data_IF_639450414466
#
_entry.id   IF_639450414466
#
_cell.length_a   1.000
_cell.length_b   1.000
_cell.length_c   1.000
_cell.angle_alpha   90.00
_cell.angle_beta   90.00
_cell.angle_gamma   90.00
#
_symmetry.space_group_name_H-M   'P 1'
#
loop_
_entity.id
_entity.type
_entity.pdbx_description
1 polymer ?
#
# COMPACT_ATOMS: atom_id res chain seq x y z
N UNK A 1 79.58 1.00 -21.14
CA UNK A 1 79.63 1.92 -21.00
C UNK A 1 78.55 2.89 -21.11
N UNK A 2 78.70 3.85 -19.82
CA UNK A 2 77.94 5.53 -19.39
C UNK A 2 76.15 5.01 -19.36
N UNK A 3 75.45 4.83 -18.45
CA UNK A 3 75.67 5.02 -16.57
C UNK A 3 75.73 7.02 -16.55
N UNK A 4 74.13 7.28 -16.55
CA UNK A 4 74.27 8.84 -15.54
C UNK A 4 72.93 8.55 -14.33
N UNK A 5 73.57 8.57 -13.59
CA UNK A 5 73.02 8.06 -11.99
C UNK A 5 72.95 9.52 -11.79
N UNK A 6 71.72 10.03 -10.77
CA UNK A 6 71.28 11.26 -10.20
C UNK A 6 70.94 10.82 -8.94
N UNK A 7 70.91 11.46 -7.79
CA UNK A 7 70.99 11.05 -6.45
C UNK A 7 69.49 11.45 -5.41
N UNK A 8 69.48 11.16 -4.76
CA UNK A 8 68.67 11.04 -4.06
C UNK A 8 68.35 12.46 -3.00
N UNK A 9 67.35 13.25 -2.41
CA UNK A 9 67.09 13.56 -1.30
C UNK A 9 65.90 13.39 -0.95
N UNK A 10 66.10 13.03 0.61
CA UNK A 10 64.95 12.76 1.78
C UNK A 10 65.00 13.75 2.05
N UNK A 11 63.95 14.32 2.38
CA UNK A 11 63.48 15.29 3.05
C UNK A 11 62.31 15.05 4.27
N UNK A 12 63.24 14.76 5.61
CA UNK A 12 61.82 14.50 6.79
C UNK A 12 61.47 16.18 7.40
N UNK A 13 59.81 16.40 6.55
CA UNK A 13 59.74 17.48 7.69
C UNK A 13 58.75 17.32 8.72
N UNK A 14 59.24 17.88 10.05
CA UNK A 14 58.32 17.69 11.53
C UNK A 14 57.49 18.82 10.97
N UNK A 15 56.45 17.98 12.14
CA UNK A 15 54.97 17.87 12.75
C UNK A 15 55.42 19.84 13.14
N UNK A 16 54.20 20.71 12.98
CA UNK A 16 53.89 21.92 14.08
C UNK A 16 52.29 21.82 14.63
N UNK A 17 51.80 20.87 15.48
CA UNK A 17 50.85 21.64 16.16
C UNK A 17 49.96 22.82 15.91
N UNK A 18 48.94 22.45 15.54
CA UNK A 18 47.90 23.57 14.96
C UNK A 18 46.32 23.43 16.32
N UNK A 19 46.60 24.19 16.96
CA UNK A 19 45.66 24.35 18.09
C UNK A 19 44.19 24.90 17.27
N UNK A 20 43.17 24.40 17.17
CA UNK A 20 41.98 24.93 16.72
C UNK A 20 41.34 25.33 18.03
N UNK A 21 40.70 25.91 18.74
CA UNK A 21 39.92 27.08 19.45
C UNK A 21 38.75 27.46 18.79
N UNK A 22 37.43 27.18 18.83
CA UNK A 22 36.40 27.65 17.96
C UNK A 22 35.50 27.57 19.50
N UNK A 23 35.39 28.81 19.98
CA UNK A 23 34.05 29.67 20.27
C UNK A 23 33.19 29.49 20.01
N UNK A 24 32.49 28.24 20.37
CA UNK A 24 30.95 28.67 19.61
C UNK A 24 30.19 29.05 21.15
N UNK A 25 29.86 30.60 20.67
CA UNK A 25 28.56 31.21 21.65
C UNK A 25 27.42 30.47 22.30
N UNK A 26 27.16 30.55 22.89
CA UNK A 26 25.54 29.89 23.52
C UNK A 26 24.76 31.51 23.84
N UNK A 27 23.59 31.32 23.24
CA UNK A 27 22.77 32.24 23.40
C UNK A 27 21.55 31.63 24.00
N UNK A 28 21.61 31.74 25.48
CA UNK A 28 20.55 31.16 26.50
C UNK A 28 19.98 33.07 26.18
N UNK A 29 18.40 32.44 25.45
CA UNK A 29 17.18 33.06 25.90
C UNK A 29 16.47 32.62 27.01
N UNK A 30 16.25 33.34 28.08
CA UNK A 30 15.65 33.01 29.56
C UNK A 30 14.87 33.55 29.43
N UNK A 31 13.53 33.16 29.15
CA UNK A 31 11.78 33.63 29.78
C UNK A 31 10.91 32.39 30.77
N UNK A 32 11.15 32.53 32.04
CA UNK A 32 9.79 32.88 32.70
C UNK A 32 8.61 31.97 32.77
N UNK A 33 9.09 30.68 33.63
CA UNK A 33 8.10 30.39 34.42
C UNK A 33 6.70 30.90 35.42
N UNK A 34 5.81 30.98 34.97
CA UNK A 34 4.66 31.51 35.94
C UNK A 34 3.64 30.74 36.69
N UNK A 35 3.79 29.91 37.46
CA UNK A 35 2.59 28.99 37.62
C UNK A 35 1.32 29.64 38.27
N UNK A 36 0.22 28.86 37.85
CA UNK A 36 -0.66 28.85 38.68
C UNK A 36 -1.99 27.79 38.37
N UNK A 37 -2.50 27.39 39.89
CA UNK A 37 -3.73 26.21 39.41
C UNK A 37 -5.35 26.68 38.33
N UNK A 38 -5.66 25.35 38.16
CA UNK A 38 -6.76 25.48 37.18
C UNK A 38 -7.43 24.22 37.17
N UNK A 39 -7.64 23.44 37.78
CA UNK A 39 -8.76 22.61 37.93
C UNK A 39 -10.08 22.44 36.95
N UNK A 40 -9.83 22.12 35.58
CA UNK A 40 -11.18 22.04 34.58
C UNK A 40 -11.18 20.47 33.93
N UNK A 41 -12.29 20.07 34.67
CA UNK A 41 -13.17 19.20 33.85
C UNK A 41 -13.60 19.51 32.79
N UNK A 42 -13.04 18.24 31.49
CA UNK A 42 -13.14 18.37 30.17
C UNK A 42 -14.12 17.30 29.92
N UNK A 43 -14.90 17.40 29.66
CA UNK A 43 -16.29 15.80 28.87
C UNK A 43 -15.56 15.48 28.44
N UNK A 44 -15.81 14.08 28.65
CA UNK A 44 -15.74 13.06 28.14
C UNK A 44 -17.00 13.04 27.02
N UNK A 45 -16.54 13.20 25.57
CA UNK A 45 -17.29 13.41 24.40
C UNK A 45 -17.06 12.07 23.84
N UNK A 46 -17.80 11.29 24.06
CA UNK A 46 -17.85 9.94 23.28
C UNK A 46 -17.73 10.33 21.81
N UNK A 47 -16.83 10.36 21.16
CA UNK A 47 -16.58 10.31 19.94
C UNK A 47 -16.27 8.77 19.63
N UNK A 48 -17.05 8.47 18.74
CA UNK A 48 -17.03 6.48 18.77
C UNK A 48 -16.07 6.88 17.37
N UNK A 49 -14.18 5.80 17.83
CA UNK A 49 -13.66 5.87 16.73
C UNK A 49 -13.97 5.02 15.97
N UNK A 50 -14.54 5.78 14.14
CA UNK A 50 -14.74 4.65 13.04
C UNK A 50 -13.56 3.49 13.00
N UNK A 51 -13.87 2.61 13.47
CA UNK A 51 -12.98 1.33 13.33
C UNK A 51 -13.35 0.30 12.26
N UNK A 52 -12.47 0.32 10.65
CA UNK A 52 -12.26 -0.31 9.75
C UNK A 52 -13.25 -1.79 10.51
N UNK A 53 -13.81 -2.25 9.82
CA UNK A 53 -14.74 -3.33 10.46
C UNK A 53 -13.47 -4.79 9.67
N UNK A 54 -12.31 -4.65 10.18
CA UNK A 54 -11.45 -5.93 10.17
C UNK A 54 -11.94 -7.07 11.30
N UNK A 55 -11.77 -6.83 12.73
CA UNK A 55 -12.96 -7.41 13.53
C UNK A 55 -14.17 -8.67 13.10
N UNK A 56 -14.92 -8.03 12.05
CA UNK A 56 -15.92 -8.79 11.72
C UNK A 56 -15.08 -10.32 10.71
N UNK A 57 -13.95 -10.74 10.75
CA UNK A 57 -13.81 -11.85 10.68
C UNK A 57 -12.83 -12.51 11.37
N UNK A 58 -13.33 -12.47 12.58
CA UNK A 58 -13.34 -13.72 14.00
C UNK A 58 -14.43 -14.38 14.50
N UNK A 59 -14.46 -15.49 13.28
CA UNK A 59 -15.70 -16.59 13.41
C UNK A 59 -15.09 -16.67 15.07
N UNK A 60 -16.13 -16.15 15.68
CA UNK A 60 -16.45 -16.96 17.13
C UNK A 60 -16.89 -18.63 17.08
N UNK A 61 -15.81 -19.39 17.00
CA UNK A 61 -16.20 -20.86 17.20
C UNK A 61 -17.34 -21.30 18.22
N UNK A 62 -18.23 -21.65 17.59
CA UNK A 62 -19.37 -22.69 18.63
C UNK A 62 -19.78 -23.69 17.68
N UNK A 63 -19.24 -24.79 17.94
CA UNK A 63 -19.26 -25.83 17.41
C UNK A 63 -20.35 -26.34 18.27
N UNK A 64 -21.64 -26.30 17.49
CA UNK A 64 -23.00 -27.09 17.53
C UNK A 64 -23.03 -28.38 16.56
N UNK A 65 -23.31 -29.24 16.92
CA UNK A 65 -22.79 -30.65 16.08
C UNK A 65 -24.52 -31.25 15.47
N UNK A 66 -24.72 -31.55 14.13
CA UNK A 66 -25.21 -32.32 13.78
C UNK A 66 -26.68 -32.04 12.77
N UNK A 67 -26.22 -32.72 11.49
CA UNK A 67 -27.76 -33.06 10.61
C UNK A 67 -26.78 -32.99 9.42
N UNK A 68 -26.72 -34.39 8.54
CA UNK A 68 -26.51 -34.09 7.16
C UNK A 68 -27.32 -33.95 6.26
N UNK A 69 -27.65 -32.82 6.25
CA UNK A 69 -29.02 -32.58 5.09
C UNK A 69 -27.88 -32.03 3.85
N UNK A 70 -28.06 -32.68 2.66
CA UNK A 70 -27.37 -32.03 0.87
C UNK A 70 -27.09 -30.55 1.18
N UNK A 71 -26.22 -30.23 1.90
CA UNK A 71 -26.08 -28.47 0.97
C UNK A 71 -25.41 -28.36 -0.26
N UNK A 72 -26.71 -28.08 -0.93
CA UNK A 72 -26.51 -27.50 -2.25
C UNK A 72 -25.36 -26.32 -1.46
N UNK A 73 -23.54 -26.61 -2.08
CA UNK A 73 -22.86 -25.37 -2.14
C UNK A 73 -23.29 -24.31 -2.96
N UNK A 74 -24.16 -23.72 -2.33
CA UNK A 74 -24.51 -22.35 -3.26
C UNK A 74 -22.48 -21.48 -2.84
N UNK A 75 -21.73 -21.71 -3.65
CA UNK A 75 -20.92 -20.75 -4.03
C UNK A 75 -21.22 -19.55 -3.23
N UNK A 76 -20.57 -19.11 -2.26
CA UNK A 76 -21.16 -17.59 -1.36
C UNK A 76 -20.01 -16.72 -2.57
N UNK A 77 -21.50 -15.39 -2.35
CA UNK A 77 -20.94 -14.48 -3.88
C UNK A 77 -19.77 -13.96 -3.18
N UNK A 78 -19.37 -13.65 -1.41
CA UNK A 78 -18.66 -12.70 -0.91
C UNK A 78 -17.15 -13.90 -0.67
N UNK A 79 -16.93 -15.18 -1.18
CA UNK A 79 -15.75 -15.94 -0.80
C UNK A 79 -14.67 -15.66 -1.80
N UNK A 80 -14.70 -14.56 -2.36
CA UNK A 80 -13.38 -13.92 -3.16
C UNK A 80 -12.89 -12.46 -2.35
N UNK A 81 -13.86 -12.04 -1.44
CA UNK A 81 -13.19 -11.00 -0.46
C UNK A 81 -12.64 -11.64 0.65
N UNK A 82 -11.32 -11.02 1.24
CA UNK A 82 -10.27 -11.32 2.10
C UNK A 82 -10.44 -11.35 3.44
N UNK A 83 -10.11 -12.31 3.71
CA UNK A 83 -10.45 -12.54 5.80
C UNK A 83 -9.99 -11.53 6.54
N UNK A 84 -8.81 -11.16 6.04
CA UNK A 84 -7.65 -10.20 6.70
C UNK A 84 -7.05 -9.72 5.87
N UNK A 85 -6.19 -8.19 6.48
CA UNK A 85 -5.04 -7.67 5.90
C UNK A 85 -3.94 -8.46 5.57
N UNK A 86 -3.21 -9.44 5.90
CA UNK A 86 -2.19 -10.22 5.70
C UNK A 86 -2.90 -11.50 4.09
N UNK A 87 -4.29 -11.79 4.38
CA UNK A 87 -5.00 -12.09 3.43
C UNK A 87 -5.44 -11.46 1.76
N UNK A 88 -5.52 -10.22 2.89
CA UNK A 88 -5.59 -8.94 0.82
C UNK A 88 -3.93 -8.47 0.63
N UNK A 89 -3.08 -8.58 1.64
CA UNK A 89 -1.94 -8.76 0.89
C UNK A 89 -1.04 -10.32 0.05
N UNK A 90 -1.77 -11.07 0.93
CA UNK A 90 -1.25 -12.60 -0.33
C UNK A 90 -2.19 -12.31 -1.66
N UNK A 91 -3.79 -12.24 -1.55
CA UNK A 91 -4.19 -11.98 -2.82
C UNK A 91 -3.64 -10.87 -3.54
N UNK A 92 -3.53 -9.91 -3.34
CA UNK A 92 -2.76 -8.43 -4.36
C UNK A 92 -1.41 -9.09 -4.73
N UNK A 93 -0.53 -9.99 -3.78
CA UNK A 93 0.58 -10.52 -4.46
C UNK A 93 0.63 -11.77 -5.52
N UNK A 94 -0.32 -12.52 -5.15
CA UNK A 94 -1.20 -13.83 -6.54
C UNK A 94 -1.51 -12.85 -7.79
N UNK A 95 -2.74 -12.12 -7.42
CA UNK A 95 -2.92 -10.91 -8.57
C UNK A 95 -1.87 -10.22 -9.16
N UNK A 96 -0.92 -9.66 -8.95
CA UNK A 96 -0.06 -8.71 -9.26
C UNK A 96 1.34 -9.84 -10.46
N UNK A 97 1.27 -11.03 -9.85
CA UNK A 97 1.83 -12.26 -10.56
C UNK A 97 1.48 -12.82 -11.96
N UNK A 98 -0.04 -13.16 -11.79
CA UNK A 98 -0.93 -13.75 -12.46
C UNK A 98 -0.89 -12.28 -13.84
N UNK A 99 -0.99 -11.26 -13.25
CA UNK A 99 -0.48 -10.09 -14.06
C UNK A 99 0.54 -10.19 -14.98
N UNK A 100 1.61 -10.06 -14.55
CA UNK A 100 3.24 -10.18 -15.20
C UNK A 100 2.89 -11.19 -15.97
N UNK A 101 2.68 -12.32 -15.43
CA UNK A 101 2.73 -13.48 -16.27
C UNK A 101 1.90 -13.69 -17.75
N UNK A 102 0.77 -12.75 -17.38
CA UNK A 102 0.22 -12.29 -18.96
C UNK A 102 0.41 -11.64 -19.81
N UNK A 103 1.86 -11.10 -19.25
CA UNK A 103 2.39 -9.87 -20.09
C UNK A 103 2.44 -8.49 -19.80
N UNK A 104 1.35 -8.48 -18.43
CA UNK A 104 1.13 -6.97 -18.22
C UNK A 104 2.69 -6.58 -17.44
N UNK A 105 2.90 -4.89 -17.45
CA UNK A 105 4.04 -4.35 -17.63
C UNK A 105 3.70 -3.44 -16.44
N UNK A 106 3.04 -2.84 -16.28
CA UNK A 106 2.50 -1.52 -14.72
C UNK A 106 1.51 -1.69 -14.35
N UNK A 107 1.71 -2.45 -12.88
CA UNK A 107 0.79 -2.75 -12.16
C UNK A 107 0.74 -1.74 -11.03
N UNK A 108 -0.67 -1.07 -10.56
CA UNK A 108 -0.75 -0.83 -8.92
C UNK A 108 -1.39 -2.02 -7.98
N UNK A 109 -0.82 -1.99 -6.62
CA UNK A 109 -1.93 -2.61 -5.51
C UNK A 109 -2.35 -1.34 -5.07
N UNK A 110 -3.74 -1.46 -4.52
CA UNK A 110 -3.68 -0.46 -3.80
C UNK A 110 -4.74 -1.02 -2.62
N UNK A 111 -4.57 -0.58 -1.48
CA UNK A 111 -4.68 -0.93 -0.31
C UNK A 111 -5.33 0.14 0.86
N UNK A 112 -7.06 0.27 0.49
CA UNK A 112 -7.54 2.04 0.69
C UNK A 112 -8.40 1.28 1.56
N UNK A 113 -7.70 0.57 3.00
CA UNK A 113 -8.38 0.06 4.47
C UNK A 113 -7.67 1.23 5.33
N UNK A 114 -9.03 1.62 6.35
CA UNK A 114 -8.80 2.90 7.17
C UNK A 114 -7.05 1.61 8.41
N UNK A 115 -7.06 0.72 8.18
CA UNK A 115 -5.77 0.19 9.32
C UNK A 115 -4.50 0.90 8.35
N UNK A 116 -4.46 0.43 7.18
CA UNK A 116 -3.01 1.10 6.96
C UNK A 116 -3.03 2.27 5.89
N UNK A 117 -3.88 2.95 6.09
CA UNK A 117 -3.80 4.75 6.21
C UNK A 117 -3.37 4.75 7.60
N UNK A 118 -3.79 4.33 8.58
CA UNK A 118 -2.58 4.53 9.93
C UNK A 118 -1.32 4.27 10.69
N UNK A 119 -1.40 3.68 9.48
CA UNK A 119 0.34 2.89 9.95
C UNK A 119 1.38 3.83 9.40
N UNK A 120 1.04 4.89 8.78
CA UNK A 120 1.95 6.20 8.78
C UNK A 120 2.08 7.02 9.60
N UNK A 121 1.53 6.38 11.52
CA UNK A 121 2.02 7.50 11.94
C UNK A 121 3.16 6.58 12.70
N UNK A 122 3.96 7.31 13.94
CA UNK A 122 5.04 6.90 14.51
C UNK A 122 4.21 5.62 15.56
N UNK A 123 5.35 4.66 15.01
CA UNK A 123 5.08 3.84 16.20
C UNK A 123 4.53 2.02 14.86
N UNK A 124 4.06 2.61 13.93
CA UNK A 124 2.93 1.56 13.24
C UNK A 124 3.79 1.55 11.86
N UNK A 125 4.51 1.64 11.43
CA UNK A 125 5.46 1.79 10.18
C UNK A 125 5.91 0.47 10.32
N UNK A 126 6.47 -0.28 11.59
CA UNK A 126 7.16 -1.49 11.37
C UNK A 126 6.14 -2.44 10.79
N UNK A 127 4.70 -2.33 11.23
CA UNK A 127 3.79 -3.48 10.33
C UNK A 127 3.47 -3.58 8.78
N UNK A 128 3.47 -1.81 8.22
CA UNK A 128 3.12 -1.90 6.87
C UNK A 128 4.84 -2.40 6.13
N UNK A 129 5.87 -2.74 7.19
CA UNK A 129 6.80 -3.26 6.15
C UNK A 129 6.51 -4.57 6.43
N UNK A 130 6.61 -5.09 7.35
CA UNK A 130 5.83 -6.67 7.27
C UNK A 130 5.11 -6.95 6.10
N UNK A 131 4.24 -6.41 6.02
CA UNK A 131 3.00 -6.28 5.10
C UNK A 131 3.68 -6.61 3.81
N UNK A 132 4.36 -5.46 3.25
CA UNK A 132 5.05 -5.24 2.41
C UNK A 132 6.25 -6.27 1.86
N UNK A 133 6.87 -7.16 2.83
CA UNK A 133 7.76 -8.24 2.66
C UNK A 133 6.97 -9.09 2.34
N UNK A 134 5.53 -9.89 3.44
CA UNK A 134 4.55 -10.49 2.56
C UNK A 134 3.85 -10.39 1.15
N UNK A 135 4.23 -9.24 0.70
CA UNK A 135 3.71 -9.23 -0.54
C UNK A 135 4.99 -9.34 -1.90
N UNK A 136 6.31 -9.41 -1.31
CA UNK A 136 7.20 -9.07 -2.42
C UNK A 136 7.69 -10.79 -2.30
N UNK A 137 7.52 -11.99 -0.80
CA UNK A 137 7.63 -13.29 -0.98
C UNK A 137 6.62 -13.76 -1.70
N UNK A 138 5.49 -13.51 -1.74
CA UNK A 138 4.24 -14.31 -1.99
C UNK A 138 4.18 -13.95 -3.94
N UNK A 139 4.88 -12.89 -4.56
CA UNK A 139 4.99 -12.33 -5.55
C UNK A 139 6.22 -13.12 -6.53
N UNK A 140 7.47 -12.97 -5.38
CA UNK A 140 8.64 -14.46 -5.78
C UNK A 140 7.97 -15.94 -6.11
N UNK A 141 7.57 -16.27 -5.33
CA UNK A 141 6.64 -17.26 -4.99
C UNK A 141 5.92 -17.93 -6.33
N UNK A 142 4.92 -17.04 -6.92
CA UNK A 142 3.96 -17.04 -7.77
C UNK A 142 4.87 -17.01 -8.81
N UNK A 143 5.55 -15.90 -9.33
CA UNK A 143 6.54 -15.81 -10.39
C UNK A 143 7.43 -17.23 -10.67
N UNK A 144 7.32 -18.01 -9.99
CA UNK A 144 8.60 -19.14 -10.48
C UNK A 144 10.16 -18.39 -9.75
N UNK A 145 10.28 -17.75 -8.96
CA UNK A 145 11.69 -17.28 -8.37
C UNK A 145 12.25 -16.01 -9.01
N UNK A 146 11.78 -15.59 -10.08
CA UNK A 146 12.18 -14.14 -10.75
C UNK A 146 12.83 -13.44 -9.83
N UNK A 147 13.62 -12.55 -10.23
CA UNK A 147 14.69 -11.61 -9.49
C UNK A 147 14.01 -10.37 -9.13
N UNK A 148 13.11 -10.33 -7.72
CA UNK A 148 12.61 -9.02 -7.43
C UNK A 148 13.35 -7.80 -6.72
N UNK A 149 13.13 -6.64 -7.79
CA UNK A 149 14.38 -5.75 -7.01
C UNK A 149 13.09 -4.31 -6.23
N UNK A 150 13.26 -4.16 -4.65
CA UNK A 150 12.38 -3.67 -3.82
C UNK A 150 12.79 -2.82 -3.67
N UNK A 151 11.93 -1.41 -4.09
CA UNK A 151 12.47 -0.17 -4.23
C UNK A 151 12.03 0.49 -2.99
N UNK A 152 12.27 1.24 -1.84
CA UNK A 152 11.92 1.94 -1.02
C UNK A 152 11.66 2.84 -0.64
N UNK A 153 11.41 4.02 -0.17
CA UNK A 153 11.00 5.12 -0.45
C UNK A 153 12.56 5.91 -0.35
N UNK A 154 13.24 5.63 0.82
CA UNK A 154 14.32 6.36 1.28
C UNK A 154 15.68 5.07 1.79
N UNK A 155 16.60 5.74 1.54
CA UNK A 155 18.00 4.93 1.74
C UNK A 155 18.23 4.45 3.34
N UNK A 156 17.80 5.02 4.33
CA UNK A 156 17.06 4.70 5.54
C UNK A 156 16.33 3.88 5.59
N UNK A 157 15.33 3.35 5.29
CA UNK A 157 14.22 2.61 5.38
C UNK A 157 15.09 1.47 4.32
N UNK A 158 15.43 1.62 3.08
CA UNK A 158 16.17 0.68 2.66
C UNK A 158 17.41 -0.17 3.62
N UNK A 159 17.88 0.70 3.86
CA UNK A 159 19.34 0.16 4.75
C UNK A 159 18.51 -0.64 6.47
N UNK A 160 17.86 -0.35 6.71
CA UNK A 160 16.94 -0.78 7.74
C UNK A 160 16.37 -2.18 7.59
N UNK A 161 15.83 -2.04 6.55
CA UNK A 161 15.15 -3.54 6.10
C UNK A 161 16.14 -4.04 5.70
N UNK A 162 16.98 -4.15 5.01
CA UNK A 162 18.41 -4.69 4.93
C UNK A 162 18.88 -5.19 5.76
N UNK A 163 18.81 -4.62 6.94
CA UNK A 163 19.72 -5.45 8.23
C UNK A 163 18.73 -6.41 8.92
N UNK A 164 17.54 -5.88 8.82
CA UNK A 164 16.40 -6.74 9.51
C UNK A 164 15.60 -7.97 8.99
N UNK A 165 15.86 -7.77 7.92
CA UNK A 165 15.68 -9.30 6.76
C UNK A 165 16.49 -9.72 5.80
N UNK A 166 17.49 -10.83 6.58
CA UNK A 166 18.85 -10.92 6.29
C UNK A 166 18.32 -12.27 5.09
N UNK A 167 17.09 -12.88 5.27
CA UNK A 167 16.56 -13.96 4.24
C UNK A 167 15.71 -13.74 3.18
N UNK A 168 16.07 -12.04 3.43
CA UNK A 168 15.03 -11.87 1.78
C UNK A 168 15.18 -12.54 0.65
N UNK A 169 14.48 -12.40 -0.17
CA UNK A 169 14.77 -13.63 -1.76
C UNK A 169 15.01 -12.35 -2.60
N UNK A 170 14.42 -11.15 -2.47
CA UNK A 170 14.73 -9.80 -3.33
C UNK A 170 15.87 -8.88 -2.63
N UNK A 171 16.07 -8.45 -4.03
CA UNK A 171 17.35 -7.50 -3.65
C UNK A 171 16.63 -5.92 -3.06
N UNK A 172 17.46 -5.24 -2.47
CA UNK A 172 16.89 -3.55 -1.58
C UNK A 172 17.68 -2.58 -2.56
N UNK A 173 16.74 -1.30 -2.89
CA UNK A 173 16.99 0.09 -3.40
C UNK A 173 16.64 0.62 -2.92
N UNK A 174 17.20 2.23 -2.81
CA UNK A 174 15.63 3.33 -2.92
C UNK A 174 15.56 4.42 -4.37
N UNK A 175 14.54 5.12 -3.74
CA UNK A 175 14.44 5.64 -5.13
C UNK A 175 15.40 6.91 -4.89
N UNK A 176 15.80 7.36 -4.07
CA UNK A 176 16.98 8.07 -4.24
C UNK A 176 18.23 7.57 -4.76
N UNK A 177 18.68 6.85 -4.66
CA UNK A 177 19.99 5.85 -5.65
C UNK A 177 20.16 6.17 -6.50
N UNK A 178 21.37 6.69 -7.59
CA UNK A 178 21.96 7.09 -8.52
C UNK A 178 21.85 5.80 -10.15
N UNK A 179 21.42 4.77 -9.09
CA UNK A 179 21.25 3.76 -9.70
C UNK A 179 20.36 2.66 -9.09
N UNK A 180 18.66 3.03 -8.94
CA UNK A 180 17.91 1.71 -8.34
C UNK A 180 17.66 0.63 -9.20
N UNK A 181 18.06 0.54 -9.98
CA UNK A 181 17.60 -1.04 -10.78
C UNK A 181 18.83 -1.17 -11.61
N UNK A 182 19.19 -2.80 -11.93
CA UNK A 182 20.25 -3.52 -12.45
C UNK A 182 19.53 -4.22 -13.54
N UNK A 183 20.32 -4.14 -14.58
CA UNK A 183 20.08 -4.67 -15.85
C UNK A 183 19.61 -6.10 -15.52
N UNK A 184 19.81 -6.98 -14.34
CA UNK A 184 19.49 -8.51 -13.96
C UNK A 184 18.53 -8.79 -13.38
N UNK A 185 17.46 -7.11 -12.68
CA UNK A 185 16.59 -7.61 -12.26
C UNK A 185 15.39 -7.48 -13.39
N UNK A 186 14.30 -8.64 -12.67
CA UNK A 186 13.45 -9.12 -13.60
C UNK A 186 12.40 -8.01 -13.68
N UNK A 187 11.67 -7.71 -11.86
CA UNK A 187 10.43 -7.27 -11.73
C UNK A 187 10.88 -6.25 -10.83
N UNK A 188 10.49 -5.32 -11.02
CA UNK A 188 10.69 -3.92 -10.39
C UNK A 188 9.74 -3.40 -9.30
N UNK A 189 9.29 -3.84 -8.14
CA UNK A 189 8.22 -2.83 -7.08
C UNK A 189 8.34 -2.06 -6.59
N UNK A 190 7.88 -1.00 -6.39
CA UNK A 190 8.03 0.76 -5.80
C UNK A 190 7.13 0.17 -4.24
N UNK A 191 7.96 0.32 -3.22
CA UNK A 191 7.08 -0.11 -2.07
C UNK A 191 6.45 1.53 -1.56
N UNK A 192 5.28 1.59 -1.37
CA UNK A 192 4.69 3.16 -1.29
C UNK A 192 5.37 3.84 -1.20
N UNK A 193 5.56 4.32 -2.58
CA UNK A 193 6.20 5.68 -3.49
C UNK A 193 5.18 7.03 -3.00
N UNK A 194 5.78 8.05 -2.54
CA UNK A 194 4.84 9.25 -1.76
C UNK A 194 4.80 10.27 -3.47
N UNK A 195 4.00 11.20 -2.52
CA UNK A 195 3.73 12.49 -3.57
C UNK A 195 5.29 13.44 -3.78
N UNK A 196 5.97 13.28 -2.23
CA UNK A 196 7.39 13.77 -2.61
C UNK A 196 8.54 13.29 -3.08
N UNK A 197 7.87 11.85 -3.97
CA UNK A 197 9.30 11.49 -4.49
C UNK A 197 8.81 11.33 -5.87
N UNK A 198 7.61 11.90 -6.47
CA UNK A 198 6.74 11.52 -7.82
C UNK A 198 8.45 11.44 -8.84
N UNK A 199 8.84 12.91 -8.62
CA UNK A 199 10.03 13.03 -10.07
C UNK A 199 10.78 11.70 -10.25
N UNK A 200 11.30 10.90 -8.93
CA UNK A 200 11.88 10.13 -9.16
C UNK A 200 11.48 8.31 -9.61
N UNK A 201 9.96 8.85 -9.26
CA UNK A 201 8.94 7.56 -9.80
C UNK A 201 8.68 7.54 -10.85
N UNK A 202 8.25 8.77 -11.77
CA UNK A 202 8.43 8.96 -13.51
C UNK A 202 9.20 8.66 -13.86
N UNK A 203 10.70 9.03 -13.66
CA UNK A 203 11.79 8.77 -14.13
C UNK A 203 12.15 7.44 -14.10
N UNK A 204 12.13 6.57 -12.99
CA UNK A 204 12.19 5.32 -12.45
C UNK A 204 11.49 4.31 -13.93
N UNK A 205 10.34 4.97 -13.72
CA UNK A 205 8.91 4.13 -14.98
C UNK A 205 9.12 4.45 -16.36
N UNK A 206 9.93 5.90 -16.41
CA UNK A 206 10.26 5.95 -18.10
C UNK A 206 11.56 5.20 -18.21
N UNK A 207 12.32 5.08 -17.52
CA UNK A 207 13.91 4.17 -17.76
C UNK A 207 13.32 2.40 -17.63
N UNK A 208 12.07 2.33 -17.46
CA UNK A 208 11.79 0.70 -17.07
C UNK A 208 11.28 0.26 -18.48
N UNK A 209 10.64 1.42 -19.43
CA UNK A 209 9.93 1.19 -20.74
C UNK A 209 10.93 0.99 -21.55
N UNK A 210 12.27 1.18 -21.39
CA UNK A 210 13.84 1.15 -22.01
C UNK A 210 13.56 -0.46 -23.07
N UNK A 211 14.05 -0.74 -23.84
CA UNK A 211 14.06 -2.33 -24.56
C UNK A 211 15.07 -3.31 -24.03
N UNK A 212 15.08 -4.40 -23.37
CA UNK A 212 13.91 -4.91 -23.01
C UNK A 212 12.96 -4.62 -21.86
N UNK A 213 11.58 -4.03 -22.29
CA UNK A 213 10.59 -3.65 -20.88
C UNK A 213 10.53 -4.33 -19.68
N UNK A 214 10.80 -4.04 -18.48
CA UNK A 214 10.41 -4.73 -17.72
C UNK A 214 9.27 -4.44 -16.42
N UNK A 215 8.13 -5.23 -15.85
CA UNK A 215 7.37 -4.82 -15.02
C UNK A 215 7.68 -4.07 -13.71
N UNK A 216 6.98 -3.13 -14.00
CA UNK A 216 6.89 -2.43 -12.67
C UNK A 216 5.58 -2.41 -12.12
N UNK A 217 5.79 -2.68 -10.46
CA UNK A 217 4.59 -2.45 -9.83
C UNK A 217 4.86 -1.42 -8.67
N UNK A 218 4.11 -0.92 -8.16
CA UNK A 218 3.90 -0.08 -7.49
C UNK A 218 2.72 -0.22 -6.18
N UNK A 219 3.20 -0.88 -5.13
CA UNK A 219 2.61 -1.55 -4.28
C UNK A 219 1.99 -0.34 -3.39
N UNK A 220 0.72 -0.10 -2.85
CA UNK A 220 0.19 1.07 -2.56
C UNK A 220 0.21 2.63 -2.75
N UNK A 221 0.55 3.01 -3.47
CA UNK A 221 1.21 4.14 -3.66
C UNK A 221 0.52 5.58 -3.34
N UNK A 222 1.09 6.50 -2.69
CA UNK A 222 0.73 8.11 -2.15
C UNK A 222 1.07 8.93 -3.27
N UNK A 223 0.92 8.51 -4.27
CA UNK A 223 1.39 9.79 -5.22
C UNK A 223 0.10 11.14 -5.30
N UNK A 224 -0.74 10.98 -4.95
CA UNK A 224 -1.49 12.30 -4.80
C UNK A 224 -1.38 13.24 -3.03
N UNK A 225 -1.34 14.03 -2.99
CA UNK A 225 -1.41 15.20 -1.69
C UNK A 225 -2.66 15.60 -1.44
N UNK A 226 -2.79 15.15 0.19
CA UNK A 226 -3.82 15.77 0.44
C UNK A 226 -3.98 17.13 0.59
N UNK A 227 -2.79 17.57 0.79
CA UNK A 227 -2.62 19.14 1.19
C UNK A 227 -2.53 19.98 -0.19
N UNK A 228 -2.25 19.24 -0.88
CA UNK A 228 -2.27 20.51 -2.66
C UNK A 228 -3.57 20.22 -3.65
N UNK A 229 -4.47 19.79 -2.97
CA UNK A 229 -5.61 19.83 -3.31
C UNK A 229 -6.13 19.33 -5.05
N UNK A 230 -7.10 19.39 -5.53
CA UNK A 230 -7.46 18.99 -7.03
C UNK A 230 -6.94 19.64 -8.07
N UNK A 231 -5.72 19.96 -7.90
CA UNK A 231 -5.46 21.18 -8.80
C UNK A 231 -4.92 20.89 -10.14
N UNK A 232 -4.51 21.29 -11.26
CA UNK A 232 -4.05 20.80 -12.88
C UNK A 232 -2.79 19.81 -12.63
N UNK A 233 -2.12 19.87 -11.50
CA UNK A 233 -0.97 18.77 -11.25
C UNK A 233 -1.55 17.33 -11.26
N UNK A 234 -2.21 17.45 -10.00
CA UNK A 234 -2.66 15.91 -9.86
C UNK A 234 -3.85 15.70 -10.89
N UNK A 235 -4.68 16.63 -11.77
CA UNK A 235 -5.63 15.82 -13.20
C UNK A 235 -4.04 15.32 -14.37
N UNK A 236 -3.27 16.19 -14.16
CA UNK A 236 -1.74 15.86 -15.23
C UNK A 236 -1.21 14.56 -14.63
N UNK A 237 -1.06 14.16 -13.83
CA UNK A 237 -0.62 13.15 -12.98
C UNK A 237 -1.54 11.99 -12.72
N UNK A 238 -2.82 11.79 -13.15
CA UNK A 238 -3.68 10.94 -12.90
C UNK A 238 -4.04 10.45 -14.60
N UNK A 239 -4.08 11.34 -15.79
CA UNK A 239 -3.96 11.55 -16.91
C UNK A 239 -2.76 11.20 -17.22
N UNK A 240 -1.78 11.31 -17.28
CA UNK A 240 -0.60 10.86 -18.11
C UNK A 240 0.50 10.16 -17.05
N UNK A 241 0.01 9.72 -16.22
CA UNK A 241 0.79 8.78 -15.38
C UNK A 241 0.03 7.57 -15.11
N UNK A 242 -0.49 7.62 -14.12
CA UNK A 242 -1.40 6.42 -13.57
C UNK A 242 -2.51 6.07 -14.33
N UNK A 243 -2.54 6.71 -15.21
CA UNK A 243 -3.56 6.38 -16.43
C UNK A 243 -3.17 4.97 -17.39
N UNK A 244 -1.66 4.72 -17.32
CA UNK A 244 -0.53 4.24 -18.01
C UNK A 244 -0.58 2.79 -17.24
N UNK A 245 -1.21 2.46 -16.01
CA UNK A 245 -0.95 1.58 -14.66
C UNK A 245 -1.82 1.00 -14.98
N UNK A 246 -1.95 -0.41 -14.82
CA UNK A 246 -3.35 -1.22 -14.72
C UNK A 246 -3.64 -1.48 -13.28
N UNK A 247 -4.34 -1.20 -12.43
CA UNK A 247 -5.26 -1.34 -10.95
C UNK A 247 -5.20 -3.22 -10.77
N UNK A 248 -4.52 -3.68 -10.62
CA UNK A 248 -4.30 -5.33 -10.87
C UNK A 248 -5.14 -5.65 -9.03
N UNK A 249 -4.96 -4.97 -8.12
CA UNK A 249 -5.37 -5.28 -6.98
C UNK A 249 -6.02 -4.04 -6.40
N UNK A 250 -7.47 -4.31 -5.81
CA UNK A 250 -8.03 -2.99 -5.28
C UNK A 250 -8.75 -3.46 -3.67
N UNK A 251 -8.86 -3.07 -2.91
CA UNK A 251 -9.62 -3.25 -1.78
C UNK A 251 -10.45 -1.70 -0.89
N UNK A 252 -11.18 -1.65 -0.97
CA UNK A 252 -11.88 -0.02 -0.49
C UNK A 252 -13.20 -0.50 0.27
N UNK A 253 -12.89 -0.61 1.86
CA UNK A 253 -14.00 -0.92 2.56
C UNK A 253 -14.69 0.52 2.48
N UNK A 254 -16.46 0.54 2.30
CA UNK A 254 -17.48 1.63 2.28
C UNK A 254 -18.26 1.05 3.51
N UNK A 255 -19.22 2.62 4.10
CA UNK A 255 -19.95 2.53 5.21
C UNK A 255 -20.84 1.53 4.72
N UNK A 256 -21.47 1.12 3.61
CA UNK A 256 -22.28 0.07 3.61
C UNK A 256 -21.91 -1.18 2.36
N UNK A 257 -20.63 -1.37 2.52
CA UNK A 257 -20.11 -2.11 1.59
C UNK A 257 -18.84 -1.96 1.13
N UNK A 258 -18.58 -2.82 0.14
CA UNK A 258 -17.12 -3.02 -0.58
C UNK A 258 -16.36 -2.51 -1.91
N UNK A 259 -15.72 -1.81 -2.39
CA UNK A 259 -15.52 -1.60 -3.82
C UNK A 259 -13.67 -2.89 -3.94
N UNK A 260 -14.05 -3.50 -4.70
CA UNK A 260 -13.25 -4.68 -4.71
C UNK A 260 -12.63 -4.79 -6.12
N UNK A 261 -11.27 -5.03 -6.37
CA UNK A 261 -10.87 -5.50 -7.28
C UNK A 261 -9.69 -6.49 -7.43
N UNK A 262 -9.79 -7.64 -8.13
CA UNK A 262 -8.80 -8.59 -8.11
C UNK A 262 -8.66 -8.67 -9.44
N UNK A 263 -7.46 -8.94 -10.35
CA UNK A 263 -6.85 -9.81 -11.44
C UNK A 263 -6.86 -11.10 -11.68
N UNK A 264 -7.35 -11.63 -12.69
CA UNK A 264 -7.95 -11.21 -13.58
C UNK A 264 -9.89 -10.48 -13.59
N UNK A 265 -10.03 -10.88 -12.89
CA UNK A 265 -11.67 -10.46 -12.45
C UNK A 265 -12.11 -9.03 -12.75
N UNK A 266 -12.39 -8.29 -12.62
CA UNK A 266 -13.29 -7.39 -13.30
C UNK A 266 -13.67 -6.17 -11.95
N UNK A 267 -13.79 -4.87 -11.58
CA UNK A 267 -14.62 -4.26 -10.57
C UNK A 267 -15.91 -4.97 -9.77
N UNK A 268 -15.89 -5.05 -8.47
CA UNK A 268 -17.17 -5.85 -7.88
C UNK A 268 -17.55 -5.03 -7.08
N UNK A 269 -18.71 -4.33 -6.88
CA UNK A 269 -18.89 -3.67 -5.62
C UNK A 269 -20.23 -4.58 -4.84
N UNK A 270 -19.52 -4.63 -3.68
CA UNK A 270 -20.28 -5.38 -2.82
C UNK A 270 -21.26 -4.53 -1.96
N UNK A 271 -22.13 -5.25 -1.52
CA UNK A 271 -22.96 -4.53 -0.16
C UNK A 271 -23.35 -4.97 1.13
N UNK A 272 -23.57 -4.64 2.09
CA UNK A 272 -23.49 -5.30 3.75
C UNK A 272 -25.10 -6.21 3.42
N UNK A 273 -24.92 -7.37 4.24
CA UNK A 273 -26.50 -8.43 3.38
C UNK A 273 -27.27 -8.08 4.81
N UNK A 274 -28.05 -7.73 4.27
CA UNK A 274 -29.82 -7.06 5.26
C UNK A 274 -30.15 -8.43 6.56
N UNK A 275 -29.68 -9.67 5.64
CA UNK A 275 -30.40 -11.25 6.44
C UNK A 275 -29.44 -11.51 7.33
N UNK A 276 -28.32 -11.82 6.64
CA UNK A 276 -27.18 -12.62 7.20
C UNK A 276 -26.30 -11.60 7.68
N UNK A 277 -26.00 -10.95 8.91
CA UNK A 277 -25.10 -10.31 9.55
C UNK A 277 -23.51 -10.92 9.51
N UNK A 278 -22.91 -9.70 9.09
CA UNK A 278 -21.44 -9.84 8.83
C UNK A 278 -20.95 -10.23 7.53
N UNK A 279 -21.90 -10.37 6.57
CA UNK A 279 -21.83 -11.26 5.40
C UNK A 279 -21.92 -10.01 4.30
N UNK A 280 -21.35 -10.17 3.29
CA UNK A 280 -21.26 -9.16 1.89
C UNK A 280 -22.53 -9.99 0.53
N UNK A 281 -23.10 -9.18 -0.07
CA UNK A 281 -23.62 -9.77 -1.24
C UNK A 281 -22.96 -8.76 -2.72
N UNK A 282 -23.05 -9.72 -3.64
CA UNK A 282 -22.45 -8.62 -4.93
C UNK A 282 -23.36 -8.37 -5.27
N UNK A 283 -22.93 -6.97 -5.55
CA UNK A 283 -24.12 -6.26 -6.18
C UNK A 283 -23.93 -5.54 -7.74
N UNK A 284 -22.65 -5.63 -8.24
CA UNK A 284 -23.03 -5.18 -9.53
C UNK A 284 -21.28 -5.60 -9.88
N UNK A 285 -20.74 -5.77 -11.06
CA UNK A 285 -19.90 -5.59 -11.89
C UNK A 285 -19.52 -4.57 -12.87
N UNK A 286 -18.09 -4.03 -12.95
CA UNK A 286 -17.74 -2.75 -14.07
C UNK A 286 -16.62 -2.80 -14.29
N UNK A 287 -16.23 -2.98 -16.01
CA UNK A 287 -15.06 -3.27 -16.46
C UNK A 287 -14.22 -1.89 -16.11
N UNK A 288 -14.14 -0.99 -15.45
CA UNK A 288 -13.79 0.23 -14.98
C UNK A 288 -14.13 0.42 -13.51
N UNK A 289 -13.20 1.01 -12.44
CA UNK A 289 -13.45 1.78 -11.64
C UNK A 289 -14.42 2.14 -11.02
N UNK A 290 -15.62 2.17 -10.50
CA UNK A 290 -16.94 2.66 -10.43
C UNK A 290 -16.71 4.12 -9.54
N UNK A 291 -17.57 4.95 -10.30
CA UNK A 291 -17.21 6.67 -9.52
C UNK A 291 -18.48 6.65 -8.12
N UNK A 292 -18.32 7.78 -7.81
CA UNK A 292 -19.47 8.02 -6.29
C UNK A 292 -20.49 7.90 -6.70
N UNK A 293 -21.11 8.57 -7.69
CA UNK A 293 -22.20 8.63 -8.16
C UNK A 293 -22.99 7.30 -8.38
N UNK A 294 -22.28 5.98 -9.20
CA UNK A 294 -22.63 4.98 -9.51
C UNK A 294 -22.48 4.29 -7.94
N UNK A 295 -21.76 4.53 -7.41
CA UNK A 295 -21.81 3.54 -6.11
C UNK A 295 -23.32 3.90 -4.87
N UNK A 296 -23.34 5.41 -5.24
CA UNK A 296 -24.64 5.78 -4.89
C UNK A 296 -26.32 5.71 -5.25
N UNK A 297 -26.05 5.36 -6.35
CA UNK A 297 -27.65 5.20 -6.99
C UNK A 297 -27.74 3.56 -7.06
N UNK A 298 -26.64 2.75 -6.91
CA UNK A 298 -27.17 1.73 -6.57
C UNK A 298 -27.40 0.84 -5.25
N UNK A 299 -27.29 1.81 -4.04
CA UNK A 299 -27.45 1.74 -2.92
C UNK A 299 -28.68 2.08 -2.43
N UNK A 300 -29.21 3.22 -3.54
CA UNK A 300 -30.83 3.57 -3.34
C UNK A 300 -31.42 2.73 -4.25
N UNK A 301 -30.88 2.12 -5.16
CA UNK A 301 -32.10 1.20 -6.12
C UNK A 301 -32.48 -0.36 -5.38
N UNK A 302 -30.72 -0.76 -4.81
CA UNK A 302 -30.86 -2.12 -3.83
C UNK A 302 -32.31 -1.99 -2.26
N UNK A 303 -31.80 -0.81 -2.23
CA UNK A 303 -33.34 -0.89 -1.17
C UNK A 303 -34.48 -0.25 -1.51
N UNK A 304 -35.01 0.24 -2.99
CA UNK A 304 -36.23 -0.02 -3.76
C UNK A 304 -36.54 -1.13 -4.09
N UNK A 305 -35.78 -2.10 -4.06
CA UNK A 305 -35.93 -3.48 -5.16
C UNK A 305 -36.16 -4.15 -3.98
N UNK A 306 -35.47 -4.07 -2.63
CA UNK A 306 -35.59 -5.07 -1.51
C UNK A 306 -37.15 -3.98 -0.81
N UNK A 307 -37.06 -2.77 -1.04
CA UNK A 307 -38.76 -2.46 -0.48
C UNK A 307 -39.72 -3.25 -1.64
N UNK A 308 -39.58 -3.21 -3.09
CA UNK A 308 -40.64 -3.95 -3.92
C UNK A 308 -41.08 -5.71 -3.44
N UNK A 309 -39.47 -6.17 -3.70
CA UNK A 309 -39.66 -7.89 -2.68
C UNK A 309 -39.92 -7.86 -1.63
N UNK A 310 -40.17 -7.07 -0.33
CA UNK A 310 -40.87 -6.86 0.87
C UNK A 310 -42.74 -6.72 0.28
N UNK A 311 -42.74 -5.71 -0.39
CA UNK A 311 -44.03 -5.54 -0.65
C UNK A 311 -44.95 -6.58 -1.69
N UNK A 312 -44.17 -7.71 -2.44
CA UNK A 312 -44.44 -8.31 -3.58
C UNK A 312 -44.55 -9.88 -2.10
N UNK A 313 -43.56 -10.14 -1.39
CA UNK A 313 -43.96 -10.93 -0.57
C UNK A 313 -44.75 -10.62 0.86
N UNK A 314 -45.11 -9.51 1.33
CA UNK A 314 -46.62 -9.39 2.32
C UNK A 314 -47.79 -9.12 1.47
N UNK A 315 -47.73 -8.73 0.18
CA UNK A 315 -48.63 -8.82 -0.57
C UNK A 315 -49.24 -10.21 -0.97
N UNK A 316 -48.25 -11.42 -0.74
CA UNK A 316 -48.93 -12.53 -1.40
C UNK A 316 -49.22 -13.64 -0.25
N UNK A 317 -49.21 -13.02 1.32
CA UNK A 317 -49.58 -13.96 2.51
C UNK A 317 -50.89 -13.37 2.65
N UNK A 318 -52.23 -13.04 2.19
CA UNK A 318 -53.27 -12.53 2.55
C UNK A 318 -53.84 -13.29 1.10
#
# INVERSE_FOLDING_TARGET
MTSATYPILTLAASIPRLSFVTHFSSNLYRSKACGFDGLSRLRSVHGSPTLAKFDKFQGQDNYEEDNPQQVEEFEEDDSCLPSDLEGAVHQSGQASAEFISSGGMRAIVELLIPQLQFLDNEGAQAELWELSKIFLDTLIEETGGQRVKAIFPDAGAAALLKYRWKDAAFDFSSLGDRKPVSAEDDIIVMVVPDYQMLQYVEKLAADLSDDPPRPLIMWNPRLVSEDVGVGINVRRLRRNFLSTFTVVYSMKPLPSGAVFRCYPEVWKVFYDDKERPNRYVLAKEFIQRPDIDELEINSTMLDKDYHAFCRIVLSSNW
#
